data_IF_421004350234
#
_entry.id   IF_421004350234
#
_cell.length_a   1.000
_cell.length_b   1.000
_cell.length_c   1.000
_cell.angle_alpha   90.00
_cell.angle_beta   90.00
_cell.angle_gamma   90.00
#
_symmetry.space_group_name_H-M   'P 1'
#
loop_
_entity.id
_entity.type
_entity.pdbx_description
1 polymer ?
#
# COMPACT_ATOMS: atom_id res chain seq x y z
N UNK A 1 20.88 4.32 10.38
CA UNK A 1 21.16 4.26 9.30
C UNK A 1 19.78 3.41 8.40
N UNK A 2 18.82 4.38 7.42
CA UNK A 2 17.94 3.54 6.96
C UNK A 2 18.52 3.39 5.73
N UNK A 3 18.57 1.79 5.22
CA UNK A 3 19.46 1.37 3.65
C UNK A 3 17.50 0.60 3.76
N UNK A 4 17.01 1.14 2.39
CA UNK A 4 15.86 0.04 1.81
C UNK A 4 16.04 -0.62 1.36
N UNK A 5 14.79 -2.10 1.58
CA UNK A 5 15.13 -3.25 1.61
C UNK A 5 15.93 -3.89 -0.03
N UNK A 6 15.94 -5.22 -0.11
CA UNK A 6 16.32 -5.59 -1.37
C UNK A 6 15.12 -5.68 -1.97
N UNK A 7 14.17 -5.37 -1.94
CA UNK A 7 12.51 -5.02 -2.83
C UNK A 7 12.35 -3.83 -3.37
N UNK A 8 12.87 -2.28 -2.87
CA UNK A 8 13.04 -1.62 -2.86
C UNK A 8 14.23 -1.26 -4.41
N UNK A 9 15.43 -1.93 -3.81
CA UNK A 9 16.41 -2.03 -4.46
C UNK A 9 16.11 -2.47 -6.41
N UNK A 10 15.11 -3.61 -6.12
CA UNK A 10 14.28 -4.27 -7.27
C UNK A 10 13.64 -3.39 -8.03
N UNK A 11 12.63 -2.85 -7.38
CA UNK A 11 11.72 -2.01 -8.10
C UNK A 11 12.05 -1.06 -8.52
N UNK A 12 13.77 -0.21 -7.99
CA UNK A 12 14.19 0.96 -8.39
C UNK A 12 15.17 0.22 -9.96
N UNK A 13 15.13 -1.14 -9.87
CA UNK A 13 15.59 -1.71 -11.45
C UNK A 13 14.58 -2.18 -12.79
N UNK A 14 13.95 -1.70 -11.78
CA UNK A 14 12.66 -2.16 -12.89
C UNK A 14 11.65 -1.37 -13.44
N UNK A 15 11.34 -0.04 -12.69
CA UNK A 15 10.46 0.85 -12.27
C UNK A 15 11.58 1.99 -13.13
N UNK A 16 11.39 2.80 -13.99
CA UNK A 16 11.45 3.95 -15.19
C UNK A 16 10.93 5.16 -14.70
N UNK A 17 11.15 5.78 -13.39
CA UNK A 17 10.06 7.12 -13.19
C UNK A 17 10.62 7.87 -14.28
N UNK A 18 9.50 8.87 -14.91
CA UNK A 18 10.37 10.20 -15.59
C UNK A 18 10.49 11.73 -14.85
N UNK A 19 10.50 11.37 -13.42
CA UNK A 19 10.15 12.90 -12.42
C UNK A 19 11.87 12.39 -12.29
N UNK A 20 12.60 13.48 -12.73
CA UNK A 20 14.21 13.59 -12.61
C UNK A 20 14.86 14.05 -10.71
N UNK A 21 13.62 14.53 -9.84
CA UNK A 21 13.41 14.58 -8.38
C UNK A 21 13.29 12.91 -7.99
N UNK A 22 12.58 12.34 -8.49
CA UNK A 22 12.70 11.28 -7.82
C UNK A 22 13.38 10.22 -8.44
N UNK A 23 13.97 10.45 -9.45
CA UNK A 23 15.20 10.09 -9.76
C UNK A 23 16.55 10.31 -9.13
N UNK A 24 16.48 11.50 -8.71
CA UNK A 24 17.76 11.77 -7.41
C UNK A 24 17.43 11.44 -6.25
N UNK A 25 16.23 11.23 -5.73
CA UNK A 25 15.98 10.85 -4.61
C UNK A 25 16.56 9.06 -4.81
N UNK A 26 15.61 8.60 -5.65
CA UNK A 26 16.10 7.03 -5.69
C UNK A 26 18.11 6.95 -5.88
N UNK A 27 18.57 7.86 -6.18
CA UNK A 27 19.97 7.15 -6.59
C UNK A 27 20.59 7.67 -5.20
N UNK A 28 19.93 8.43 -4.40
CA UNK A 28 20.72 9.07 -3.07
C UNK A 28 20.01 7.68 -2.37
N UNK A 29 19.26 7.37 -2.15
CA UNK A 29 18.36 6.12 -1.16
C UNK A 29 18.76 4.83 -1.06
N UNK A 30 19.10 4.56 -2.42
CA UNK A 30 19.97 2.82 -3.13
C UNK A 30 21.54 3.11 -3.14
N UNK A 31 22.48 4.47 -3.02
CA UNK A 31 23.37 4.07 -2.59
C UNK A 31 24.09 3.97 -1.59
N UNK A 32 25.40 3.03 -1.30
CA UNK A 32 25.54 1.81 -0.32
C UNK A 32 26.02 2.90 1.04
N UNK A 33 26.74 4.10 0.78
CA UNK A 33 27.13 5.36 1.46
C UNK A 33 26.24 6.34 1.77
N UNK A 34 25.13 6.09 1.64
CA UNK A 34 23.93 7.43 1.98
C UNK A 34 23.65 7.35 3.55
N UNK A 35 23.14 8.14 4.36
CA UNK A 35 22.65 8.85 5.38
C UNK A 35 21.23 9.18 5.59
N UNK A 36 20.63 8.52 6.24
CA UNK A 36 19.12 9.53 6.18
C UNK A 36 19.47 10.69 5.97
N UNK A 37 20.74 11.69 7.26
CA UNK A 37 20.70 12.88 7.15
C UNK A 37 20.92 13.42 5.85
N UNK A 38 21.56 12.68 4.66
CA UNK A 38 21.70 13.28 3.25
C UNK A 38 20.35 13.39 2.54
N UNK A 39 19.10 12.56 3.01
CA UNK A 39 17.62 12.80 2.63
C UNK A 39 17.26 13.83 3.41
N UNK A 40 17.59 14.08 4.32
CA UNK A 40 16.72 15.26 5.28
C UNK A 40 17.34 16.78 5.04
N UNK A 41 18.67 16.87 4.30
CA UNK A 41 19.57 17.74 3.62
C UNK A 41 19.03 17.81 1.80
N UNK A 42 18.15 16.85 1.33
CA UNK A 42 18.19 17.04 0.06
C UNK A 42 16.49 17.85 0.24
N UNK A 43 16.89 19.17 -0.22
CA UNK A 43 15.62 20.11 -0.46
C UNK A 43 16.39 19.94 -1.78
N UNK A 44 15.60 19.37 -2.82
CA UNK A 44 15.64 19.83 -4.17
C UNK A 44 15.05 21.33 -4.02
N UNK A 45 15.82 22.46 -4.79
CA UNK A 45 15.45 23.29 -4.83
C UNK A 45 13.84 23.32 -6.01
N UNK A 46 13.63 22.31 -6.37
CA UNK A 46 12.17 21.60 -7.27
C UNK A 46 11.84 21.15 -6.58
N UNK A 47 10.30 21.53 -5.78
CA UNK A 47 9.47 20.75 -5.06
C UNK A 47 8.95 19.10 -5.85
N UNK A 48 9.06 18.58 -5.65
CA UNK A 48 8.68 16.95 -6.18
C UNK A 48 6.99 17.70 -6.36
N UNK A 49 6.38 16.84 -7.41
CA UNK A 49 5.44 17.49 -7.53
C UNK A 49 4.37 16.26 -7.05
N UNK A 50 2.91 16.49 -5.95
CA UNK A 50 2.87 15.09 -4.92
C UNK A 50 1.98 14.34 -6.11
N UNK A 51 1.00 14.52 -6.83
CA UNK A 51 0.83 13.81 -7.52
C UNK A 51 2.01 12.36 -8.52
N UNK A 52 3.10 12.92 -8.80
CA UNK A 52 3.93 12.50 -9.20
C UNK A 52 4.48 11.10 -8.16
N UNK A 53 4.47 11.77 -6.65
CA UNK A 53 4.99 10.72 -5.79
C UNK A 53 3.94 9.96 -5.57
N UNK A 54 2.83 9.93 -5.30
CA UNK A 54 1.50 9.69 -5.32
C UNK A 54 2.01 8.24 -6.29
N UNK A 55 1.94 8.53 -7.77
CA UNK A 55 2.37 7.67 -8.66
C UNK A 55 2.97 6.55 -8.42
N UNK A 56 3.99 7.45 -8.08
CA UNK A 56 5.22 6.37 -7.77
C UNK A 56 5.57 5.81 -6.57
N UNK A 57 4.65 5.75 -5.44
CA UNK A 57 4.39 5.42 -4.47
C UNK A 57 2.89 3.86 -4.79
N UNK A 58 2.11 4.10 -5.95
CA UNK A 58 1.34 3.23 -5.99
C UNK A 58 1.66 2.25 -7.18
N UNK A 59 3.12 2.25 -7.66
CA UNK A 59 3.62 1.63 -8.85
C UNK A 59 4.72 0.68 -7.59
N UNK A 60 5.01 1.61 -6.63
CA UNK A 60 5.78 0.68 -5.87
C UNK A 60 4.65 -0.49 -4.81
N UNK A 61 3.57 -0.02 -4.31
CA UNK A 61 2.63 -0.96 -3.97
C UNK A 61 2.08 -1.71 -5.05
N UNK A 62 2.02 -1.75 -6.22
CA UNK A 62 1.03 -2.79 -7.10
C UNK A 62 3.08 -3.86 -7.41
N UNK A 63 4.01 -3.38 -7.52
CA UNK A 63 5.44 -4.51 -7.38
C UNK A 63 5.41 -5.23 -6.18
N UNK A 64 5.06 -4.65 -5.00
CA UNK A 64 5.56 -5.61 -3.60
C UNK A 64 4.11 -6.51 -3.62
N UNK A 65 3.19 -5.94 -3.72
CA UNK A 65 2.05 -6.75 -3.83
C UNK A 65 1.19 -7.99 -4.99
N UNK A 66 2.53 -8.19 -5.90
CA UNK A 66 2.57 -9.34 -6.77
C UNK A 66 2.50 -10.80 -6.30
N UNK A 67 4.09 -10.73 -5.42
CA UNK A 67 3.51 -12.05 -4.32
C UNK A 67 2.45 -12.01 -3.33
N UNK A 68 1.70 -10.76 -3.40
CA UNK A 68 0.58 -11.29 -2.33
C UNK A 68 0.63 -11.33 -1.00
N UNK A 69 2.38 -10.39 -0.34
CA UNK A 69 2.13 -10.49 0.85
C UNK A 69 3.31 -9.23 1.16
N UNK A 70 2.77 -8.57 2.24
CA UNK A 70 3.79 -7.43 2.11
C UNK A 70 4.67 -7.93 3.68
N UNK A 71 5.52 -8.03 2.91
CA UNK A 71 6.60 -8.09 4.35
C UNK A 71 6.64 -6.95 5.04
N UNK A 72 7.41 -7.04 6.15
CA UNK A 72 7.57 -6.06 7.46
C UNK A 72 8.53 -4.85 6.49
N UNK A 73 9.59 -5.37 5.74
CA UNK A 73 10.62 -4.35 4.96
C UNK A 73 10.36 -3.76 4.45
N UNK A 74 9.24 -4.50 3.53
CA UNK A 74 8.49 -3.23 2.34
C UNK A 74 7.26 -2.37 2.80
N UNK A 75 6.93 -2.66 4.05
CA UNK A 75 5.80 -1.79 4.71
C UNK A 75 6.76 -0.75 5.39
N UNK A 76 7.75 -1.38 5.88
CA UNK A 76 8.46 -0.01 6.06
C UNK A 76 9.13 0.48 5.24
N UNK A 77 9.75 0.10 4.27
CA UNK A 77 10.08 1.00 2.85
C UNK A 77 8.88 2.08 2.55
N UNK A 78 7.82 1.65 2.29
CA UNK A 78 6.86 2.42 1.85
C UNK A 78 6.55 3.68 2.68
N UNK A 79 6.23 3.21 4.25
CA UNK A 79 6.41 4.45 5.39
C UNK A 79 7.49 5.32 5.34
N UNK A 80 8.38 4.84 4.79
CA UNK A 80 9.91 5.97 5.10
C UNK A 80 9.64 6.50 3.52
N UNK A 81 9.47 6.07 2.15
CA UNK A 81 9.09 6.63 1.21
C UNK A 81 8.17 7.75 1.19
N UNK A 82 6.84 7.38 2.21
CA UNK A 82 5.84 8.57 2.22
C UNK A 82 6.15 9.78 3.01
N UNK A 83 7.41 9.33 4.15
CA UNK A 83 8.00 10.36 4.73
C UNK A 83 9.40 11.38 3.81
N UNK A 84 9.60 10.83 3.14
CA UNK A 84 10.63 10.91 1.96
C UNK A 84 9.60 12.18 1.27
N UNK A 85 8.33 11.72 0.47
CA UNK A 85 7.76 12.37 -0.25
C UNK A 85 6.89 13.56 0.31
N UNK A 86 7.25 13.84 1.81
CA UNK A 86 5.69 14.27 2.31
C UNK A 86 4.60 14.38 2.19
N UNK A 87 4.34 12.45 2.02
CA UNK A 87 2.61 12.25 1.78
C UNK A 87 2.03 12.44 3.43
N UNK A 88 0.86 12.92 3.29
CA UNK A 88 0.00 12.89 4.35
C UNK A 88 -0.77 11.79 4.74
N UNK A 89 -1.52 11.77 5.62
CA UNK A 89 -2.62 10.94 5.67
C UNK A 89 -3.78 11.85 5.13
N UNK A 90 -4.59 10.74 4.23
CA UNK A 90 -5.51 10.82 3.10
C UNK A 90 -5.10 11.38 1.76
N UNK A 91 -4.25 11.66 1.64
CA UNK A 91 -3.59 12.36 0.34
C UNK A 91 -3.53 11.16 -0.69
N UNK A 92 -3.81 10.18 -0.35
CA UNK A 92 -4.40 8.16 -1.37
C UNK A 92 -5.55 8.99 -1.69
N UNK A 93 -6.78 8.80 -0.71
CA UNK A 93 -7.97 8.42 -1.18
C UNK A 93 -8.40 10.03 -1.97
N UNK A 94 -7.66 11.20 -1.36
CA UNK A 94 -7.82 12.55 -2.04
C UNK A 94 -7.39 12.42 -3.92
N UNK A 95 -6.32 11.78 -3.74
CA UNK A 95 -6.06 12.47 -5.34
C UNK A 95 -5.68 11.24 -6.19
N UNK A 96 -5.68 9.80 -5.31
CA UNK A 96 -5.72 8.55 -6.15
C UNK A 96 -7.06 7.80 -5.60
N UNK A 97 -8.16 7.79 -5.35
CA UNK A 97 -8.70 6.86 -4.70
C UNK A 97 -8.94 5.86 -5.73
N UNK A 98 -9.60 6.28 -7.05
CA UNK A 98 -9.72 5.12 -8.12
C UNK A 98 -8.44 4.04 -7.83
N UNK A 99 -6.74 4.17 -7.74
CA UNK A 99 -6.04 3.72 -8.11
C UNK A 99 -5.78 2.77 -7.00
N UNK A 100 -6.26 3.23 -6.00
CA UNK A 100 -5.57 2.36 -4.34
C UNK A 100 -6.84 1.19 -4.12
N UNK A 101 -8.29 1.96 -4.83
CA UNK A 101 -9.47 0.88 -4.91
C UNK A 101 -9.28 -0.50 -5.72
N UNK A 102 -8.81 0.02 -6.50
CA UNK A 102 -8.24 -0.97 -7.58
C UNK A 102 -7.31 -2.29 -7.21
N UNK A 103 -6.32 -1.95 -6.33
CA UNK A 103 -5.41 -2.14 -5.82
C UNK A 103 -5.70 -3.55 -4.83
N UNK A 104 -6.52 -2.48 -3.42
CA UNK A 104 -7.37 -2.98 -2.63
C UNK A 104 -8.67 -4.23 -2.64
N UNK A 105 -8.89 -3.92 -4.25
CA UNK A 105 -9.96 -4.73 -4.45
C UNK A 105 -9.34 -6.43 -5.31
N UNK A 106 -8.28 -6.12 -5.96
CA UNK A 106 -7.41 -6.93 -6.15
C UNK A 106 -7.49 -7.32 -5.02
N UNK A 107 -6.77 -7.18 -4.25
CA UNK A 107 -6.43 -8.02 -3.13
C UNK A 107 -7.54 -8.38 -2.19
N UNK A 108 -8.51 -8.14 -2.05
CA UNK A 108 -9.44 -8.56 -1.37
C UNK A 108 -10.24 -9.83 -2.26
N UNK A 109 -10.71 -9.58 -3.18
CA UNK A 109 -11.17 -10.91 -4.59
C UNK A 109 -10.07 -12.11 -4.12
N UNK A 110 -9.04 -12.02 -3.77
CA UNK A 110 -7.80 -12.94 -3.48
C UNK A 110 -8.06 -13.15 -2.04
N UNK A 111 -8.13 -12.78 -1.22
CA UNK A 111 -8.07 -12.98 -0.11
C UNK A 111 -9.49 -13.89 0.26
N UNK A 112 -10.60 -13.53 -0.05
CA UNK A 112 -11.98 -13.69 0.00
C UNK A 112 -12.66 -15.28 -0.68
N UNK A 113 -11.62 -15.34 -1.44
CA UNK A 113 -12.16 -16.39 -2.90
C UNK A 113 -12.06 -18.04 -2.48
N UNK A 114 -11.44 -17.87 -1.21
CA UNK A 114 -11.78 -19.65 -0.92
C UNK A 114 -12.68 -19.54 0.51
N UNK A 115 -13.27 -18.14 1.08
CA UNK A 115 -14.63 -17.93 1.59
C UNK A 115 -13.85 -18.33 3.48
N UNK A 116 -12.40 -17.94 3.70
CA UNK A 116 -12.03 -17.88 4.70
C UNK A 116 -10.52 -17.75 5.05
N UNK A 117 -10.94 -16.21 5.55
CA UNK A 117 -9.42 -15.70 5.98
C UNK A 117 -8.55 -16.10 6.61
N UNK A 118 -7.42 -16.59 6.55
CA UNK A 118 -6.43 -16.92 7.35
C UNK A 118 -5.69 -15.99 8.35
N UNK A 119 -5.00 -16.24 9.19
CA UNK A 119 -4.60 -15.42 10.02
C UNK A 119 -2.72 -14.41 9.61
N UNK A 120 -2.52 -14.87 8.47
CA UNK A 120 -1.79 -14.37 7.52
C UNK A 120 -2.39 -13.26 6.58
N UNK A 121 -3.55 -13.57 6.15
CA UNK A 121 -4.65 -12.35 5.65
C UNK A 121 -4.99 -11.51 6.21
N UNK A 122 -5.25 -11.77 7.62
CA UNK A 122 -5.48 -11.01 8.50
C UNK A 122 -4.57 -9.88 8.74
N UNK A 123 -3.43 -10.39 9.09
CA UNK A 123 -2.15 -9.30 9.25
C UNK A 123 -2.10 -8.48 7.87
N UNK A 124 -2.28 -9.18 6.67
CA UNK A 124 -2.08 -8.56 5.29
C UNK A 124 -3.05 -7.42 5.21
N UNK A 125 -4.22 -7.72 5.50
CA UNK A 125 -5.49 -6.69 5.50
C UNK A 125 -4.91 -5.47 6.27
N UNK A 126 -4.29 -5.46 7.61
CA UNK A 126 -3.30 -4.20 8.85
C UNK A 126 -2.33 -3.87 7.38
N UNK A 127 -2.04 -4.54 7.10
CA UNK A 127 -0.87 -3.94 6.49
C UNK A 127 -1.35 -3.11 5.34
N UNK A 128 -2.41 -3.36 4.66
CA UNK A 128 -2.73 -3.13 3.52
C UNK A 128 -3.81 -1.65 3.97
N UNK A 129 -3.91 -1.87 5.15
CA UNK A 129 -4.97 -0.56 5.89
C UNK A 129 -3.94 0.60 6.16
N UNK A 130 -2.75 0.18 6.44
CA UNK A 130 -1.74 0.97 6.95
C UNK A 130 -0.88 1.75 6.01
N UNK A 131 -0.75 1.08 4.69
CA UNK A 131 -0.26 1.48 3.80
C UNK A 131 -0.41 2.91 2.87
N UNK A 132 -1.79 2.65 2.96
CA UNK A 132 -2.80 3.75 2.53
C UNK A 132 -3.61 4.81 3.41
N UNK A 133 -3.17 4.38 4.45
CA UNK A 133 -3.42 5.35 5.88
C UNK A 133 -5.20 5.15 5.87
N UNK A 134 -5.72 4.31 5.27
CA UNK A 134 -6.98 4.18 5.78
C UNK A 134 -7.55 3.85 6.97
N UNK A 135 -8.88 4.93 7.04
CA UNK A 135 -9.87 4.93 8.72
C UNK A 135 -10.47 3.34 8.62
N UNK A 136 -10.67 3.06 9.61
CA UNK A 136 -11.15 1.72 9.64
C UNK A 136 -12.77 1.31 8.89
N UNK A 137 -13.21 2.75 9.21
CA UNK A 137 -14.67 3.08 8.47
C UNK A 137 -14.55 2.73 7.09
N UNK A 138 -13.71 3.35 6.12
CA UNK A 138 -13.21 3.45 5.01
C UNK A 138 -12.47 1.96 4.39
N UNK A 139 -11.96 1.56 5.32
CA UNK A 139 -11.45 0.07 5.09
C UNK A 139 -12.70 -1.04 5.30
N UNK A 140 -13.30 -1.08 6.08
CA UNK A 140 -14.64 -1.84 6.23
C UNK A 140 -15.66 -1.84 4.74
N UNK A 141 -16.11 -0.49 4.40
CA UNK A 141 -16.60 -0.32 3.39
C UNK A 141 -15.88 -0.85 1.93
N UNK A 142 -14.77 -0.54 2.23
CA UNK A 142 -14.02 -1.21 0.60
C UNK A 142 -14.25 -2.52 0.37
N UNK A 143 -13.94 -3.63 1.52
CA UNK A 143 -14.33 -5.28 1.13
C UNK A 143 -15.79 -5.38 1.71
N UNK A 144 -17.05 -4.78 1.47
CA UNK A 144 -18.36 -5.46 2.25
C UNK A 144 -18.92 -6.01 1.10
N UNK A 145 -17.99 -5.68 -0.75
CA UNK A 145 -18.87 -6.40 -1.31
C UNK A 145 -18.38 -7.66 -1.95
N UNK A 146 -17.26 -7.94 -1.80
CA UNK A 146 -16.62 -9.17 -1.19
C UNK A 146 -16.97 -10.22 -0.15
N UNK A 147 -17.01 -9.35 0.96
CA UNK A 147 -17.93 -10.20 2.28
C UNK A 147 -18.65 -10.72 1.60
N UNK A 148 -20.08 -9.75 1.01
CA UNK A 148 -21.34 -10.18 0.55
C UNK A 148 -21.18 -11.57 -0.10
N UNK A 149 -20.32 -11.46 -1.41
CA UNK A 149 -20.05 -12.26 -2.20
C UNK A 149 -19.60 -13.26 -1.54
N UNK A 150 -18.76 -13.85 -0.52
CA UNK A 150 -18.47 -15.42 0.51
C UNK A 150 -19.66 -15.57 1.16
N UNK A 151 -19.91 -14.75 1.54
CA UNK A 151 -21.52 -15.24 2.50
C UNK A 151 -22.36 -15.65 1.61
N UNK A 152 -22.67 -15.18 0.38
CA UNK A 152 -23.92 -15.75 -0.95
C UNK A 152 -23.14 -16.56 -0.93
N UNK A 153 -21.67 -17.66 -1.26
CA UNK A 153 -21.49 -18.67 -1.20
C UNK A 153 -21.80 -19.63 -0.05
N UNK A 154 -22.00 -19.17 0.93
CA UNK A 154 -21.97 -20.02 2.28
C UNK A 154 -20.77 -20.07 2.72
N UNK A 155 -20.44 -19.13 2.98
CA UNK A 155 -19.42 -18.98 3.80
C UNK A 155 -20.14 -18.56 5.20
N UNK A 156 -19.03 -19.18 6.25
CA UNK A 156 -19.20 -18.79 7.43
C UNK A 156 -18.72 -17.40 8.15
N UNK A 157 -19.85 -15.92 8.23
CA UNK A 157 -19.13 -15.27 9.06
C UNK A 157 -17.79 -15.01 9.70
N UNK A 158 -17.51 -15.96 10.80
CA UNK A 158 -16.78 -16.16 11.86
C UNK A 158 -15.62 -16.66 11.06
N UNK A 159 -15.43 -16.86 10.19
CA UNK A 159 -14.36 -17.32 8.91
C UNK A 159 -13.58 -16.00 8.00
N UNK A 160 -14.33 -15.03 8.24
CA UNK A 160 -14.22 -13.87 7.12
C UNK A 160 -13.80 -12.55 8.00
N UNK A 161 -13.04 -12.73 9.12
CA UNK A 161 -12.80 -11.72 9.90
C UNK A 161 -13.36 -10.16 9.74
N UNK A 162 -14.56 -10.32 9.86
CA UNK A 162 -14.98 -8.62 9.75
C UNK A 162 -15.86 -8.70 11.31
N UNK A 163 -15.45 -7.06 11.47
CA UNK A 163 -16.23 -7.05 12.55
C UNK A 163 -18.24 -6.74 12.89
N UNK A 164 -18.54 -6.81 11.91
CA UNK A 164 -19.92 -6.83 11.70
C UNK A 164 -20.44 -7.53 10.37
N UNK A 165 -21.58 -7.87 10.49
CA UNK A 165 -22.66 -8.31 9.07
C UNK A 165 -22.50 -6.68 8.05
N UNK A 166 -22.60 -7.15 6.92
CA UNK A 166 -22.50 -5.99 5.99
C UNK A 166 -24.26 -5.95 6.09
N UNK A 167 -24.77 -4.27 6.97
CA UNK A 167 -25.84 -4.09 6.56
C UNK A 167 -27.16 -4.50 5.51
N UNK A 168 -26.69 -4.77 4.54
CA UNK A 168 -27.29 -5.22 3.35
C UNK A 168 -27.59 -6.57 3.42
N UNK A 169 -26.78 -7.93 3.96
CA UNK A 169 -26.80 -8.87 3.96
C UNK A 169 -28.07 -9.12 4.62
N UNK A 170 -29.05 -9.49 4.05
CA UNK A 170 -29.92 -10.66 4.84
C UNK A 170 -30.13 -12.00 4.52
N UNK A 171 -30.19 -12.81 5.55
CA UNK A 171 -30.07 -14.52 5.42
C UNK A 171 -31.75 -14.96 5.29
#
# INVERSE_FOLDING_TARGET
MYKLSANYSKFVRTFDTKDDVIKEIEKIITDKHSTIGNIRSFTPERTVDKNQSLDYLIAYADFILEDHFISGEELNDFETLKRIFRIKEGDFIRLKSFQVKEILKKQFIRMYSDDNIDKKEAIEKVNLQLMFDLSFDEFEKLKEDEIIASLRRGANPKDLDISKLPPNFRL
#
